data_IF_981262081906
#
_entry.id   IF_981262081906
#
_cell.length_a   1.000
_cell.length_b   1.000
_cell.length_c   1.000
_cell.angle_alpha   90.00
_cell.angle_beta   90.00
_cell.angle_gamma   90.00
#
_symmetry.space_group_name_H-M   'P 1'
#
loop_
_entity.id
_entity.type
_entity.pdbx_description
1 polymer ?
#
# COMPACT_ATOMS: atom_id res chain seq x y z
N UNK A 1 -4.08 1.52 8.62
CA UNK A 1 -3.17 2.15 7.26
C UNK A 1 -3.63 2.37 6.49
N UNK A 2 -3.52 3.46 5.63
CA UNK A 2 -4.07 3.49 4.19
C UNK A 2 -3.38 3.32 2.88
N UNK A 3 -3.86 3.27 1.39
CA UNK A 3 -3.47 2.82 0.25
C UNK A 3 -4.34 3.83 -0.20
N UNK A 4 -3.35 4.58 -1.25
CA UNK A 4 -4.06 5.27 -2.54
C UNK A 4 -3.20 4.79 -3.50
N UNK A 5 -4.02 4.26 -4.54
CA UNK A 5 -3.83 4.14 -5.96
C UNK A 5 -4.36 5.23 -6.69
N UNK A 6 -3.15 5.66 -7.29
CA UNK A 6 -3.29 7.25 -8.48
C UNK A 6 -3.55 6.54 -9.58
N UNK A 7 -4.23 6.53 -11.31
CA UNK A 7 -4.20 6.29 -12.17
C UNK A 7 -3.19 7.46 -13.04
N UNK A 8 -2.38 6.92 -13.80
CA UNK A 8 -1.80 7.96 -14.69
C UNK A 8 -2.87 9.52 -15.34
N UNK A 9 -4.07 8.92 -15.34
CA UNK A 9 -4.80 10.26 -15.16
C UNK A 9 -5.25 10.82 -14.22
N UNK A 10 -4.77 10.88 -13.23
CA UNK A 10 -4.42 11.33 -11.72
C UNK A 10 -6.10 11.03 -11.16
N UNK A 11 -6.65 9.92 -11.58
CA UNK A 11 -7.83 9.40 -10.63
C UNK A 11 -7.23 8.33 -9.53
N UNK A 12 -8.14 8.82 -8.59
CA UNK A 12 -7.75 8.66 -6.91
C UNK A 12 -8.83 7.66 -6.38
N UNK A 13 -7.85 6.35 -6.13
CA UNK A 13 -8.71 5.47 -5.55
C UNK A 13 -8.03 5.21 -4.20
N UNK A 14 -8.95 5.69 -2.98
CA UNK A 14 -8.29 5.00 -1.71
C UNK A 14 -8.81 4.25 -1.01
N UNK A 15 -8.11 3.61 -0.24
CA UNK A 15 -8.65 2.27 0.43
C UNK A 15 -8.14 2.13 1.90
N UNK A 16 -8.92 2.10 3.15
CA UNK A 16 -8.44 2.39 3.98
C UNK A 16 -8.65 1.02 5.19
N UNK A 17 -7.61 0.54 5.39
CA UNK A 17 -7.61 -1.12 6.20
C UNK A 17 -7.17 -0.67 7.97
N UNK A 18 -8.39 -1.25 8.36
CA UNK A 18 -7.99 -1.19 9.99
C UNK A 18 -7.14 -2.57 10.15
N UNK A 19 -5.70 -2.39 10.70
CA UNK A 19 -5.04 -3.35 10.38
C UNK A 19 -4.96 -3.73 12.18
N UNK A 20 -4.92 -5.51 12.54
CA UNK A 20 -5.47 -6.40 13.53
C UNK A 20 -3.97 -6.16 14.92
N UNK A 21 -3.20 -4.94 14.41
CA UNK A 21 -2.10 -5.47 15.39
C UNK A 21 -1.84 -4.41 16.19
N UNK A 22 -1.14 -4.61 17.38
CA UNK A 22 -0.99 -3.56 18.23
C UNK A 22 0.07 -3.13 18.74
N UNK A 23 1.46 -2.99 17.68
CA UNK A 23 2.47 -3.02 17.42
C UNK A 23 3.54 -2.38 16.42
N UNK A 24 4.17 -0.94 16.39
CA UNK A 24 5.28 -0.72 15.33
C UNK A 24 4.68 -0.31 14.12
N UNK A 25 5.10 0.98 13.35
CA UNK A 25 4.81 1.24 12.09
C UNK A 25 4.79 0.77 10.68
N UNK A 26 6.00 -0.23 11.07
CA UNK A 26 6.87 -1.02 10.32
C UNK A 26 6.11 -2.15 9.89
N UNK A 27 5.41 -2.82 10.66
CA UNK A 27 4.24 -3.64 10.19
C UNK A 27 2.90 -3.43 9.31
N UNK A 28 2.83 -2.13 9.97
CA UNK A 28 1.54 -1.17 9.54
C UNK A 28 1.92 -0.73 8.06
N UNK A 29 3.44 -0.36 7.76
CA UNK A 29 3.48 -0.28 6.40
C UNK A 29 3.61 -1.62 5.11
N UNK A 30 4.14 -2.34 5.66
CA UNK A 30 4.23 -3.53 4.94
C UNK A 30 3.05 -3.91 5.49
N UNK A 31 2.07 -4.29 5.53
CA UNK A 31 0.75 -4.80 5.19
C UNK A 31 -0.38 -4.35 4.54
N UNK A 32 -0.08 -2.46 4.74
CA UNK A 32 -0.70 -1.82 3.64
C UNK A 32 0.09 -2.19 2.51
N UNK A 33 1.05 -2.21 2.39
CA UNK A 33 2.00 -2.13 0.62
C UNK A 33 1.07 -3.82 0.20
N UNK A 34 1.15 -4.61 0.99
CA UNK A 34 0.36 -5.99 0.41
C UNK A 34 -0.65 -5.79 0.20
N UNK A 35 -1.31 -5.39 0.70
CA UNK A 35 -3.39 -4.78 0.98
C UNK A 35 -2.94 -4.61 -0.91
N UNK A 36 -2.63 -3.03 -0.86
CA UNK A 36 -2.08 -2.18 -1.73
C UNK A 36 -1.92 -2.56 -3.34
N UNK A 37 -0.69 -3.75 -3.38
CA UNK A 37 -0.92 -4.83 -4.47
C UNK A 37 -1.45 -6.04 -4.52
N UNK A 38 -2.68 -6.42 -4.05
CA UNK A 38 -3.61 -7.43 -4.29
C UNK A 38 -4.48 -6.85 -4.43
N UNK A 39 -4.97 -5.29 -4.25
CA UNK A 39 -5.93 -4.94 -4.71
C UNK A 39 -5.86 -4.40 -6.03
N UNK A 40 -4.61 -3.78 -6.28
CA UNK A 40 -3.95 -3.58 -7.84
C UNK A 40 -3.93 -5.16 -8.82
N UNK A 41 -3.57 -6.25 -8.11
CA UNK A 41 -3.68 -7.31 -8.81
C UNK A 41 -5.21 -7.72 -9.34
N UNK A 42 -6.18 -7.88 -8.43
CA UNK A 42 -7.61 -7.78 -8.53
C UNK A 42 -8.35 -6.75 -9.54
N UNK A 43 -7.84 -5.39 -9.79
CA UNK A 43 -7.89 -4.48 -11.01
C UNK A 43 -7.52 -4.85 -11.89
N UNK A 44 -6.56 -6.11 -12.30
CA UNK A 44 -5.95 -6.39 -13.37
C UNK A 44 -4.48 -5.88 -13.62
N UNK A 45 -4.21 -4.99 -12.63
CA UNK A 45 -2.90 -3.85 -13.22
C UNK A 45 -2.33 -4.56 -12.97
N UNK A 46 -1.04 -4.32 -13.94
CA UNK A 46 0.25 -5.44 -14.12
C UNK A 46 1.17 -4.38 -13.96
N UNK A 47 1.30 -3.06 -14.01
CA UNK A 47 2.60 -1.81 -13.60
C UNK A 47 2.23 -1.49 -13.00
N UNK A 48 2.66 -1.40 -11.34
CA UNK A 48 2.53 0.32 -10.90
C UNK A 48 3.82 0.18 -10.05
N UNK A 49 3.84 1.99 -9.53
CA UNK A 49 4.81 2.69 -8.69
C UNK A 49 4.23 2.54 -7.11
N UNK A 50 5.16 2.09 -6.39
CA UNK A 50 4.90 2.46 -4.57
C UNK A 50 5.36 3.66 -4.35
N UNK A 51 5.14 4.07 -3.85
CA UNK A 51 5.45 5.57 -2.92
C UNK A 51 4.93 5.35 -1.44
N UNK A 52 6.09 5.52 -0.78
CA UNK A 52 5.86 5.27 0.75
C UNK A 52 6.60 6.53 1.93
N UNK A 53 6.18 6.51 2.71
CA UNK A 53 6.98 7.26 3.60
C UNK A 53 7.83 6.41 4.30
N UNK A 54 8.41 4.89 3.79
CA UNK A 54 9.36 4.44 4.82
C UNK A 54 10.67 4.27 3.95
N UNK A 55 11.78 5.06 5.09
CA UNK A 55 13.07 4.50 4.60
C UNK A 55 13.59 3.46 4.83
N UNK A 56 12.45 2.40 5.04
CA UNK A 56 12.96 0.91 5.80
C UNK A 56 12.25 -0.01 5.54
N UNK A 57 12.27 -0.47 3.50
CA UNK A 57 11.76 -1.75 2.92
C UNK A 57 13.86 -1.89 2.60
N UNK A 58 14.67 -1.82 3.06
CA UNK A 58 15.90 -2.04 2.38
C UNK A 58 16.59 -2.80 3.85
N UNK A 59 16.81 -2.76 5.00
CA UNK A 59 17.24 -3.60 6.03
C UNK A 59 16.38 -4.20 7.42
N UNK A 60 16.19 -5.38 7.18
CA UNK A 60 15.70 -5.82 8.03
C UNK A 60 16.59 -7.41 8.10
#
# INVERSE_FOLDING_TARGET
AGVVLISPSSEIFPSAYKLQFDNTNNTAEYEALLLGLELARQKGIRNIKVQGDAELIVNQ
#
